data_IF_157125062487
#
_entry.id   IF_157125062487
#
_cell.length_a   1.000
_cell.length_b   1.000
_cell.length_c   1.000
_cell.angle_alpha   90.00
_cell.angle_beta   90.00
_cell.angle_gamma   90.00
#
_symmetry.space_group_name_H-M   'P 1'
#
loop_
_entity.id
_entity.type
_entity.pdbx_description
1 polymer ?
#
# COMPACT_ATOMS: atom_id res chain seq x y z
N UNK A 1 -6.57 -4.27 11.20
CA UNK A 1 -7.91 -4.03 11.85
C UNK A 1 -8.75 -3.46 10.77
N UNK A 2 -10.41 -3.66 10.82
CA UNK A 2 -11.70 -3.30 10.41
C UNK A 2 -12.40 -2.51 10.65
N UNK A 3 -13.01 -1.13 9.95
CA UNK A 3 -13.74 -0.54 10.89
C UNK A 3 -14.72 -0.25 9.49
N UNK A 4 -16.16 -0.12 9.52
CA UNK A 4 -17.43 0.21 8.87
C UNK A 4 -17.22 1.34 8.78
N UNK A 5 -17.45 2.07 7.55
CA UNK A 5 -17.24 3.86 7.35
C UNK A 5 -18.36 4.80 8.07
N UNK A 6 -19.42 4.26 8.12
CA UNK A 6 -20.48 4.78 8.70
C UNK A 6 -20.08 4.74 10.34
N UNK A 7 -19.29 3.64 11.07
CA UNK A 7 -18.94 3.66 12.72
C UNK A 7 -17.73 4.44 12.25
N UNK A 8 -17.10 4.96 11.30
CA UNK A 8 -15.87 5.38 11.58
C UNK A 8 -16.81 7.29 11.87
N UNK A 9 -17.60 7.43 10.41
CA UNK A 9 -18.29 9.01 10.49
C UNK A 9 -18.69 9.16 12.07
N UNK A 10 -19.44 8.18 12.47
CA UNK A 10 -19.85 8.30 13.98
C UNK A 10 -19.47 8.38 15.06
N UNK A 11 -18.31 8.33 14.84
CA UNK A 11 -16.87 8.58 15.76
C UNK A 11 -17.24 7.26 17.05
N UNK A 12 -17.44 6.28 16.14
CA UNK A 12 -17.34 5.15 16.90
C UNK A 12 -17.13 3.86 16.58
N UNK A 13 -16.26 2.69 17.17
CA UNK A 13 -15.75 1.43 16.47
C UNK A 13 -16.26 0.53 15.88
N UNK A 14 -16.49 -0.45 15.33
CA UNK A 14 -17.07 -1.77 14.78
C UNK A 14 -16.79 -2.37 15.37
N UNK A 15 -17.51 -3.33 15.78
CA UNK A 15 -17.97 -4.67 16.79
C UNK A 15 -18.22 -5.75 15.61
N UNK A 16 -18.23 -7.11 15.94
CA UNK A 16 -18.19 -8.64 15.11
C UNK A 16 -19.95 -7.97 14.96
N UNK A 17 -20.27 -8.45 15.77
CA UNK A 17 -22.15 -8.10 15.84
C UNK A 17 -22.38 -6.85 14.98
N UNK A 18 -21.68 -6.12 14.13
CA UNK A 18 -22.17 -4.83 13.48
C UNK A 18 -21.51 -4.80 12.28
N UNK A 19 -20.36 -5.98 11.96
CA UNK A 19 -20.14 -5.90 10.99
C UNK A 19 -20.68 -7.03 10.34
N UNK A 20 -21.73 -7.70 10.82
CA UNK A 20 -22.05 -9.08 10.53
C UNK A 20 -23.68 -8.61 9.70
N UNK A 21 -23.89 -7.35 10.71
CA UNK A 21 -25.85 -6.49 9.78
C UNK A 21 -25.13 -6.05 8.85
N UNK A 22 -23.58 -5.61 8.54
CA UNK A 22 -23.79 -5.08 7.28
C UNK A 22 -24.15 -6.46 5.88
N UNK A 23 -24.48 -5.31 4.99
CA UNK A 23 -24.31 -6.03 3.30
C UNK A 23 -22.94 -6.54 2.79
N UNK A 24 -22.08 -6.14 2.90
CA UNK A 24 -20.45 -6.27 2.73
C UNK A 24 -20.17 -7.01 3.85
N UNK A 25 -19.21 -8.49 3.10
CA UNK A 25 -18.47 -9.31 3.83
C UNK A 25 -17.28 -9.38 3.91
N UNK A 26 -16.43 -9.23 5.00
CA UNK A 26 -14.83 -9.38 5.33
C UNK A 26 -14.65 -9.98 4.42
N UNK A 27 -13.18 -10.04 4.00
CA UNK A 27 -12.86 -10.20 2.87
C UNK A 27 -11.40 -11.50 3.48
N UNK A 28 -10.60 -10.58 4.17
CA UNK A 28 -9.60 -10.73 5.35
C UNK A 28 -10.87 -11.41 6.31
N UNK A 29 -10.46 -12.72 6.81
CA UNK A 29 -11.10 -13.02 7.67
C UNK A 29 -10.31 -13.00 9.56
N UNK A 30 -9.15 -13.04 9.46
CA UNK A 30 -8.05 -12.57 10.62
C UNK A 30 -8.53 -10.56 10.83
N UNK A 31 -9.20 -10.01 9.90
CA UNK A 31 -9.11 -8.62 10.23
C UNK A 31 -10.19 -8.37 11.72
N UNK A 32 -9.72 -8.06 12.69
CA UNK A 32 -10.11 -7.38 13.83
C UNK A 32 -10.99 -5.78 13.80
N UNK A 33 -12.26 -6.58 13.99
CA UNK A 33 -13.31 -4.97 13.80
C UNK A 33 -12.85 -3.80 15.16
N UNK A 34 -12.65 -2.63 14.76
CA UNK A 34 -12.14 -1.82 15.59
C UNK A 34 -12.18 -0.64 15.65
N UNK A 35 -11.49 0.62 15.45
CA UNK A 35 -11.15 2.12 15.75
C UNK A 35 -9.99 2.41 15.10
N UNK A 36 -10.15 2.79 13.51
CA UNK A 36 -9.11 2.89 13.04
C UNK A 36 -7.99 4.89 13.35
N UNK A 37 -9.01 4.98 14.25
CA UNK A 37 -8.52 6.63 15.07
C UNK A 37 -7.07 5.87 16.04
N UNK A 38 -7.20 4.20 16.64
CA UNK A 38 -6.39 4.00 17.35
C UNK A 38 -4.59 3.66 16.65
N UNK A 39 -5.07 3.76 15.51
CA UNK A 39 -3.85 3.60 14.35
C UNK A 39 -3.16 4.48 13.43
N UNK A 40 -4.02 5.23 12.80
CA UNK A 40 -4.20 6.58 11.66
C UNK A 40 -4.23 7.96 12.80
N UNK A 41 -2.88 8.67 12.70
CA UNK A 41 -2.90 9.90 13.07
C UNK A 41 -4.36 10.55 12.53
N UNK A 42 -5.43 11.47 13.42
CA UNK A 42 -6.53 12.43 12.52
C UNK A 42 -6.35 13.02 11.45
N UNK A 43 -5.08 13.40 11.02
CA UNK A 43 -5.06 14.23 9.53
C UNK A 43 -5.26 13.11 8.27
N UNK A 44 -4.81 12.11 8.71
CA UNK A 44 -4.90 10.59 7.59
C UNK A 44 -6.17 10.60 7.39
N UNK A 45 -6.92 10.42 8.67
CA UNK A 45 -8.16 9.85 8.63
C UNK A 45 -9.20 10.60 7.89
N UNK A 46 -9.21 12.12 8.25
CA UNK A 46 -9.46 12.92 7.80
C UNK A 46 -9.51 13.12 5.89
N UNK A 47 -8.06 12.51 5.74
CA UNK A 47 -7.72 13.09 4.18
C UNK A 47 -8.31 11.82 3.48
N UNK A 48 -8.80 10.34 4.15
CA UNK A 48 -9.51 9.05 3.75
C UNK A 48 -10.70 9.46 3.61
N UNK A 49 -11.13 10.15 4.63
CA UNK A 49 -12.77 10.34 4.40
C UNK A 49 -13.32 11.61 2.92
N UNK A 50 -12.59 12.77 3.39
CA UNK A 50 -12.51 13.41 2.49
C UNK A 50 -12.38 12.98 0.85
N UNK A 51 -11.58 11.85 0.38
CA UNK A 51 -11.30 11.01 -0.43
C UNK A 51 -12.22 10.08 -0.87
N UNK A 52 -12.54 9.39 0.13
CA UNK A 52 -14.04 8.90 -0.30
C UNK A 52 -15.20 9.33 -0.69
N UNK A 53 -15.44 10.80 0.40
CA UNK A 53 -16.69 11.65 -0.18
C UNK A 53 -16.36 12.12 -1.55
N UNK A 54 -14.85 12.65 -1.76
CA UNK A 54 -14.67 12.86 -3.04
C UNK A 54 -15.08 11.65 -4.35
N UNK A 55 -14.78 10.57 -4.28
CA UNK A 55 -14.90 9.41 -5.09
C UNK A 55 -15.79 9.39 -5.10
N UNK A 56 -16.87 9.43 -4.42
CA UNK A 56 -18.16 8.85 -4.22
C UNK A 56 -19.07 10.08 -5.51
N UNK A 57 -18.77 11.07 -5.37
CA UNK A 57 -19.08 11.97 -7.00
C UNK A 57 -19.13 10.77 -8.27
N UNK A 58 -18.07 10.06 -8.14
CA UNK A 58 -17.62 9.74 -9.63
C UNK A 58 -18.22 8.52 -9.93
N UNK A 59 -17.96 7.46 -8.31
CA UNK A 59 -18.84 6.11 -8.48
C UNK A 59 -19.30 6.11 -7.38
N UNK A 60 -20.61 6.38 -7.24
CA UNK A 60 -21.86 6.04 -6.23
C UNK A 60 -22.08 5.15 -5.51
N UNK A 61 -21.43 5.14 -4.39
CA UNK A 61 -21.96 4.09 -3.62
C UNK A 61 -20.59 3.37 -2.97
N UNK A 62 -19.30 4.37 -3.30
CA UNK A 62 -18.51 4.39 -2.28
C UNK A 62 -18.20 4.45 -1.18
N UNK A 63 -18.63 5.81 -0.62
CA UNK A 63 -18.68 6.42 0.39
C UNK A 63 -19.91 5.58 1.21
N UNK A 64 -20.41 4.70 1.05
CA UNK A 64 -21.53 3.70 1.54
C UNK A 64 -21.30 3.55 3.33
N UNK A 65 -22.30 3.83 4.21
CA UNK A 65 -22.02 3.55 5.41
C UNK A 65 -21.65 2.35 5.69
N UNK A 66 -21.85 0.74 4.92
CA UNK A 66 -21.38 -0.60 4.87
C UNK A 66 -20.37 -0.40 4.06
N UNK A 67 -19.50 -0.02 3.82
CA UNK A 67 -18.23 -0.05 2.82
C UNK A 67 -17.55 0.07 4.31
N UNK A 68 -16.15 -1.20 4.07
CA UNK A 68 -15.41 -1.74 5.27
C UNK A 68 -14.03 -0.76 4.72
N UNK A 69 -13.64 -0.53 5.38
CA UNK A 69 -12.35 0.27 5.60
C UNK A 69 -10.72 -0.34 6.56
N UNK A 70 -10.23 -1.05 5.69
CA UNK A 70 -8.96 -2.35 6.32
C UNK A 70 -7.87 -1.25 6.54
N UNK A 71 -7.45 -1.23 8.08
CA UNK A 71 -6.17 -0.43 8.38
C UNK A 71 -5.63 -1.52 8.81
N UNK A 72 -3.59 -1.58 8.87
CA UNK A 72 -2.88 -0.58 8.69
C UNK A 72 -2.46 -0.78 7.50
N UNK A 73 -2.21 -0.05 6.49
CA UNK A 73 -0.87 -0.59 5.39
C UNK A 73 0.01 0.30 5.25
N UNK A 74 1.33 -0.24 5.79
CA UNK A 74 2.81 0.28 5.48
C UNK A 74 3.65 -0.24 4.87
N UNK A 75 4.38 0.32 3.93
CA UNK A 75 5.85 -0.17 3.55
C UNK A 75 7.07 1.01 3.73
N UNK A 76 7.57 1.15 5.07
CA UNK A 76 8.50 2.45 5.01
C UNK A 76 9.42 2.59 4.73
N UNK A 77 10.37 1.75 3.76
CA UNK A 77 11.40 1.83 3.42
C UNK A 77 11.75 0.79 2.07
N UNK A 78 12.32 1.88 0.99
CA UNK A 78 12.96 0.58 0.15
C UNK A 78 14.52 1.64 0.11
N UNK A 79 15.31 0.15 0.65
CA UNK A 79 16.56 0.61 0.20
C UNK A 79 16.84 1.39 -0.50
N UNK A 80 17.97 2.84 -0.67
CA UNK A 80 18.01 3.60 -1.72
C UNK A 80 19.59 3.34 -1.93
N UNK A 81 20.29 2.60 -2.12
CA UNK A 81 22.00 2.52 -2.27
C UNK A 81 22.15 3.56 -3.09
N UNK A 82 23.84 4.41 -3.02
CA UNK A 82 23.79 5.23 -4.91
C UNK A 82 24.02 3.44 -5.56
N UNK A 83 23.30 4.38 -6.86
CA UNK A 83 23.63 3.24 -8.03
C UNK A 83 24.15 3.68 -8.76
N UNK A 84 25.19 3.29 -9.87
CA UNK A 84 25.87 4.06 -11.49
C UNK A 84 24.06 3.42 -12.43
N UNK A 85 24.67 4.22 -13.48
CA UNK A 85 23.18 4.04 -14.50
C UNK A 85 23.03 2.35 -14.87
N UNK A 86 24.09 1.70 -14.22
CA UNK A 86 23.77 0.15 -14.49
C UNK A 86 23.35 -0.81 -13.27
N UNK A 87 22.63 0.34 -12.33
CA UNK A 87 22.37 -0.16 -11.34
C UNK A 87 23.15 -1.12 -10.60
N UNK A 88 24.77 -0.72 -10.09
CA UNK A 88 25.50 -1.10 -9.57
C UNK A 88 25.92 -0.04 -8.72
N UNK A 89 25.82 -0.95 -7.58
CA UNK A 89 26.30 -0.23 -6.02
C UNK A 89 28.03 0.44 -5.90
N UNK A 90 28.11 0.86 -5.13
CA UNK A 90 29.25 1.54 -4.72
C UNK A 90 30.34 0.16 -4.41
N UNK A 91 30.02 -0.95 -4.22
CA UNK A 91 30.81 -1.86 -4.50
C UNK A 91 30.61 -3.00 -5.30
N UNK A 92 31.63 -3.19 -6.13
CA UNK A 92 32.15 -3.63 -7.37
C UNK A 92 31.49 -5.05 -7.68
N UNK A 93 30.95 -5.21 -8.91
CA UNK A 93 30.06 -6.62 -8.98
C UNK A 93 29.11 -6.64 -7.93
N UNK A 94 28.64 -5.50 -7.31
CA UNK A 94 27.37 -5.49 -6.41
C UNK A 94 26.06 -5.19 -7.16
N UNK A 95 25.15 -5.65 -7.33
CA UNK A 95 24.00 -4.78 -8.41
C UNK A 95 22.49 -5.33 -7.12
N UNK A 96 21.91 -3.51 -7.35
CA UNK A 96 20.80 -3.39 -6.58
C UNK A 96 19.34 -3.29 -7.63
N UNK A 97 18.37 -4.01 -7.93
CA UNK A 97 17.57 -3.80 -8.56
C UNK A 97 16.14 -3.61 -7.60
N UNK A 98 14.89 -3.18 -8.32
CA UNK A 98 13.77 -3.26 -8.12
C UNK A 98 13.37 -2.85 -6.99
N UNK A 99 11.75 -2.86 -6.60
CA UNK A 99 11.14 -1.79 -5.58
C UNK A 99 12.05 -1.76 -4.10
N UNK A 100 12.76 -3.36 -3.91
CA UNK A 100 13.41 -3.30 -2.82
C UNK A 100 14.80 -2.06 -2.77
N UNK A 101 15.11 -2.54 -3.81
CA UNK A 101 16.21 -0.82 -4.25
C UNK A 101 15.89 0.55 -4.26
N UNK A 102 14.50 0.63 -4.16
CA UNK A 102 14.18 1.91 -4.59
C UNK A 102 14.18 2.75 -5.86
N UNK A 103 14.41 1.67 -6.80
CA UNK A 103 14.57 1.44 -8.19
C UNK A 103 13.12 1.81 -9.01
N UNK A 104 12.28 0.95 -8.49
CA UNK A 104 10.92 0.86 -9.03
C UNK A 104 9.81 0.92 -8.36
N UNK A 105 8.78 1.40 -8.42
CA UNK A 105 7.28 1.25 -8.09
C UNK A 105 6.26 0.38 -8.52
N UNK A 106 6.54 -0.68 -9.10
CA UNK A 106 5.73 -1.59 -9.72
C UNK A 106 6.39 -2.85 -10.68
N UNK A 107 5.75 -4.06 -11.14
CA UNK A 107 5.90 -4.85 -11.66
C UNK A 107 7.06 -4.86 -12.71
N UNK A 108 6.58 -4.03 -13.58
CA UNK A 108 7.32 -3.60 -15.42
C UNK A 108 8.19 -2.66 -14.74
N UNK A 109 8.39 -1.79 -13.79
CA UNK A 109 9.86 -1.33 -13.69
C UNK A 109 10.59 -2.12 -13.16
N UNK A 110 10.35 -3.13 -12.28
CA UNK A 110 10.84 -3.56 -11.41
C UNK A 110 11.75 -4.91 -12.43
N UNK A 111 10.94 -5.48 -13.43
CA UNK A 111 11.75 -5.91 -14.25
C UNK A 111 12.73 -5.65 -15.07
N UNK A 112 12.32 -4.15 -15.58
CA UNK A 112 12.87 -3.61 -16.69
C UNK A 112 14.14 -3.47 -15.99
N UNK A 113 14.25 -3.10 -14.24
CA UNK A 113 15.69 -2.39 -14.09
C UNK A 113 16.43 -4.18 -13.90
N UNK A 114 15.97 -5.41 -13.72
CA UNK A 114 16.58 -6.56 -13.79
C UNK A 114 17.44 -6.75 -15.13
N UNK A 115 16.62 -6.26 -16.07
CA UNK A 115 17.04 -6.52 -17.51
C UNK A 115 18.22 -5.39 -17.68
N UNK A 116 18.15 -4.58 -17.12
CA UNK A 116 19.42 -3.39 -16.98
C UNK A 116 20.58 -3.85 -16.64
N UNK A 117 20.32 -4.40 -15.60
CA UNK A 117 21.36 -4.51 -14.29
C UNK A 117 22.47 -6.60 -14.84
N UNK A 118 21.02 -6.96 -15.94
CA UNK A 118 21.31 -8.32 -15.99
C UNK A 118 22.31 -8.13 -17.56
N UNK A 119 22.24 -7.07 -18.37
CA UNK A 119 22.73 -6.65 -19.72
C UNK A 119 24.30 -6.61 -19.45
N UNK A 120 24.36 -5.47 -18.39
CA UNK A 120 25.61 -5.07 -17.95
C UNK A 120 26.70 -6.06 -16.91
N UNK A 121 26.46 -7.18 -16.55
CA UNK A 121 26.67 -8.00 -16.38
C UNK A 121 27.16 -9.08 -17.41
N UNK A 122 26.37 -9.65 -18.47
CA UNK A 122 26.76 -10.20 -19.80
C UNK A 122 27.69 -9.29 -20.01
N UNK A 123 27.74 -8.30 -20.65
CA UNK A 123 28.56 -7.22 -21.19
C UNK A 123 30.14 -7.25 -20.89
N UNK A 124 30.40 -7.87 -19.01
CA UNK A 124 31.49 -8.07 -18.46
C UNK A 124 32.13 -8.71 -18.33
N UNK A 125 30.86 -10.35 -18.29
CA UNK A 125 31.33 -11.19 -18.36
C UNK A 125 32.00 -12.02 -19.73
N UNK A 126 31.95 -11.39 -20.87
CA UNK A 126 32.05 -11.68 -22.01
C UNK A 126 33.52 -10.74 -22.46
N UNK A 127 34.54 -10.08 -21.66
CA UNK A 127 35.23 -9.78 -21.86
C UNK A 127 36.58 -10.97 -21.21
#
# INVERSE_FOLDING_TARGET
LVQRLGDLMEGRRSTTARIERGIVRPTLKEATPGDLSFVLPYRHLTGVLEMLEAIDKLAPGVAEKHTLLYGVEVKFYSFRPHLSPSLETEVSNIFAAGDGAGVSRGLVQASASGVVAAREILRRSNR
#
